data_IF_020341242590
#
_entry.id   IF_020341242590
#
_cell.length_a   1.000
_cell.length_b   1.000
_cell.length_c   1.000
_cell.angle_alpha   90.00
_cell.angle_beta   90.00
_cell.angle_gamma   90.00
#
_symmetry.space_group_name_H-M   'P 1'
#
loop_
_entity.id
_entity.type
_entity.pdbx_description
1 polymer ?
#
# COMPACT_ATOMS: atom_id res chain seq x y z
N UNK A 1 25.39 -23.92 -36.43
CA UNK A 1 23.96 -24.05 -36.72
C UNK A 1 23.67 -24.30 -35.32
N UNK A 2 23.74 -22.89 -34.74
CA UNK A 2 23.48 -22.66 -33.01
C UNK A 2 22.61 -21.26 -33.15
N UNK A 3 21.44 -21.38 -33.27
CA UNK A 3 20.40 -19.70 -32.71
C UNK A 3 19.32 -20.07 -32.64
N UNK A 4 18.76 -21.08 -31.52
CA UNK A 4 17.10 -21.06 -31.04
C UNK A 4 17.10 -21.51 -30.32
N UNK A 5 17.44 -20.79 -29.12
CA UNK A 5 16.77 -20.73 -27.86
C UNK A 5 16.93 -19.44 -27.36
N UNK A 6 16.12 -18.48 -27.09
CA UNK A 6 15.21 -17.37 -26.07
C UNK A 6 14.96 -16.47 -26.57
N UNK A 7 13.89 -16.86 -27.42
CA UNK A 7 12.72 -16.23 -27.33
C UNK A 7 11.90 -16.42 -26.45
N UNK A 8 11.57 -16.24 -25.37
CA UNK A 8 11.48 -16.54 -23.96
C UNK A 8 10.09 -14.82 -24.05
N UNK A 9 9.07 -15.20 -24.88
CA UNK A 9 8.33 -14.25 -25.25
C UNK A 9 7.51 -14.20 -23.28
N UNK A 10 7.78 -12.99 -22.91
CA UNK A 10 6.85 -12.50 -21.87
C UNK A 10 5.98 -12.54 -21.62
N UNK A 11 4.87 -13.91 -21.17
CA UNK A 11 3.86 -14.19 -21.30
C UNK A 11 2.71 -12.74 -21.50
N UNK A 12 1.90 -12.76 -22.14
CA UNK A 12 1.05 -11.44 -22.17
C UNK A 12 0.10 -10.98 -21.08
N UNK A 13 0.08 -12.28 -20.22
CA UNK A 13 -0.35 -11.77 -18.55
C UNK A 13 0.93 -11.59 -17.75
N UNK A 14 2.19 -11.62 -18.26
CA UNK A 14 2.87 -10.85 -16.70
C UNK A 14 3.22 -9.25 -17.31
N UNK A 15 2.93 -8.90 -18.80
CA UNK A 15 3.04 -7.67 -19.19
C UNK A 15 1.80 -7.19 -18.69
N UNK A 16 0.71 -7.86 -18.27
CA UNK A 16 -0.75 -7.15 -18.12
C UNK A 16 -0.67 -6.27 -16.40
N UNK A 17 -0.17 -7.70 -15.58
CA UNK A 17 0.03 -7.16 -14.35
C UNK A 17 0.98 -5.67 -14.03
N UNK A 18 2.11 -5.89 -14.50
CA UNK A 18 2.70 -4.32 -14.70
C UNK A 18 2.73 -3.43 -14.90
N UNK A 19 2.17 -3.38 -16.01
CA UNK A 19 0.87 -2.37 -17.22
C UNK A 19 -0.36 -1.95 -16.06
N UNK A 20 -1.33 -2.67 -15.32
CA UNK A 20 -1.79 -2.46 -14.31
C UNK A 20 -1.21 -1.56 -13.39
N UNK A 21 -0.54 -2.13 -12.88
CA UNK A 21 0.28 -1.54 -11.46
C UNK A 21 0.58 -0.24 -12.15
N UNK A 22 1.58 -0.14 -13.22
CA UNK A 22 1.98 1.11 -13.59
C UNK A 22 0.75 2.06 -14.03
N UNK A 23 -0.20 1.63 -14.13
CA UNK A 23 -1.31 2.58 -14.71
C UNK A 23 -2.36 3.17 -13.28
N UNK A 24 -2.77 1.72 -12.46
CA UNK A 24 -3.26 2.43 -10.71
C UNK A 24 -2.31 3.23 -9.88
N UNK A 25 -0.85 3.06 -10.16
CA UNK A 25 -0.34 3.61 -8.69
C UNK A 25 -0.49 5.33 -8.33
N UNK A 26 -0.72 6.13 -9.71
CA UNK A 26 -0.87 7.43 -9.34
C UNK A 26 -2.45 7.53 -8.22
N UNK A 27 -3.74 6.57 -9.11
CA UNK A 27 -4.70 6.19 -8.46
C UNK A 27 -4.39 6.40 -7.22
N UNK A 28 -4.22 5.04 -6.65
CA UNK A 28 -3.92 4.46 -5.36
C UNK A 28 -2.71 5.11 -4.56
N UNK A 29 -2.19 6.78 -4.84
CA UNK A 29 -1.30 7.33 -4.15
C UNK A 29 -2.04 8.51 -3.85
N UNK A 30 -3.09 8.78 -4.62
CA UNK A 30 -3.81 9.83 -4.43
C UNK A 30 -5.40 9.90 -3.38
N UNK A 31 -5.98 8.25 -3.67
CA UNK A 31 -6.96 8.13 -3.10
C UNK A 31 -6.42 7.89 -1.80
N UNK A 32 -5.55 7.35 -1.29
CA UNK A 32 -4.63 7.33 0.03
C UNK A 32 -4.77 8.57 0.86
N UNK A 33 -3.98 9.44 0.87
CA UNK A 33 -4.62 10.78 1.62
C UNK A 33 -6.19 11.14 1.25
N UNK A 34 -6.49 11.12 0.45
CA UNK A 34 -8.53 11.41 0.33
C UNK A 34 -8.58 11.07 1.31
N UNK A 35 -8.73 9.23 1.46
CA UNK A 35 -9.39 8.68 2.99
C UNK A 35 -9.08 9.23 3.85
N UNK A 36 -7.33 8.94 4.37
CA UNK A 36 -6.97 9.76 5.36
C UNK A 36 -7.62 11.22 5.93
N UNK A 37 -7.70 11.80 4.78
CA UNK A 37 -8.22 13.38 5.24
C UNK A 37 -9.99 13.21 5.59
N UNK A 38 -10.67 12.14 4.72
CA UNK A 38 -11.70 12.31 5.08
C UNK A 38 -12.14 11.80 5.97
N UNK A 39 -11.74 10.67 6.34
CA UNK A 39 -12.49 9.29 7.28
C UNK A 39 -12.68 9.35 8.36
N UNK A 40 -12.35 10.66 8.87
CA UNK A 40 -13.28 11.04 9.92
C UNK A 40 -14.37 11.92 9.76
N UNK A 41 -15.04 12.35 8.74
CA UNK A 41 -16.21 12.80 8.28
C UNK A 41 -17.12 11.11 7.87
N UNK A 42 -16.68 10.23 8.11
CA UNK A 42 -17.53 9.00 7.92
C UNK A 42 -17.71 8.72 9.56
N UNK A 43 -17.23 9.02 10.40
CA UNK A 43 -17.93 8.54 11.32
C UNK A 43 -18.17 9.90 12.65
N UNK A 44 -17.93 9.68 13.59
CA UNK A 44 -18.46 10.87 15.01
C UNK A 44 -17.48 11.92 15.01
N UNK A 45 -17.07 12.47 13.52
CA UNK A 45 -16.05 13.00 13.45
C UNK A 45 -16.01 14.28 14.31
N UNK A 46 -14.19 14.33 15.52
CA UNK A 46 -14.09 15.93 15.83
C UNK A 46 -13.24 16.91 15.44
N UNK A 47 -12.47 18.18 15.87
CA UNK A 47 -11.54 18.53 15.81
C UNK A 47 -10.77 18.45 15.01
N UNK A 48 -10.03 17.24 15.23
CA UNK A 48 -9.10 16.56 14.40
C UNK A 48 -9.42 16.25 12.67
N UNK A 49 -10.62 16.23 12.91
CA UNK A 49 -11.30 16.31 11.09
C UNK A 49 -11.47 17.46 10.59
N UNK A 50 -11.72 18.40 11.01
CA UNK A 50 -11.82 19.68 11.17
C UNK A 50 -10.46 20.67 10.25
N UNK A 51 -9.14 20.01 11.18
CA UNK A 51 -7.99 20.54 11.22
C UNK A 51 -7.45 19.68 9.75
N UNK A 52 -7.94 18.25 9.61
CA UNK A 52 -7.20 17.28 8.56
C UNK A 52 -8.06 18.42 7.08
N UNK A 53 -9.24 18.59 7.17
CA UNK A 53 -10.26 19.22 6.19
C UNK A 53 -9.66 20.84 5.63
N UNK A 54 -8.84 21.29 6.66
CA UNK A 54 -8.82 22.76 6.44
C UNK A 54 -6.85 22.48 6.30
N UNK A 55 -6.24 21.65 6.21
CA UNK A 55 -4.85 21.34 5.81
C UNK A 55 -5.14 20.30 4.40
N UNK A 56 -6.00 19.57 4.04
CA UNK A 56 -6.19 19.07 2.72
C UNK A 56 -5.77 19.52 1.65
N UNK A 57 -6.10 21.21 1.13
CA UNK A 57 -5.11 21.54 -0.29
C UNK A 57 -3.69 21.46 -0.31
N UNK A 58 -3.41 21.21 1.08
CA UNK A 58 -2.03 20.94 1.01
C UNK A 58 -1.32 19.21 1.35
N UNK A 59 -1.97 19.23 2.30
CA UNK A 59 -1.84 17.32 3.02
C UNK A 59 -1.73 16.49 1.41
N UNK A 60 -3.15 16.64 1.18
CA UNK A 60 -3.50 15.32 -0.39
C UNK A 60 -2.49 15.60 -1.30
N UNK A 61 -2.20 17.10 -1.86
CA UNK A 61 -1.10 16.63 -3.14
C UNK A 61 0.33 16.86 -2.69
N UNK A 62 0.45 17.34 -0.98
CA UNK A 62 1.79 16.73 -1.05
C UNK A 62 2.09 15.33 -0.98
N UNK A 63 1.21 14.41 -0.14
CA UNK A 63 1.21 13.10 0.10
C UNK A 63 1.27 12.67 -1.40
N UNK A 64 0.08 12.67 -2.27
CA UNK A 64 0.24 11.75 -3.35
C UNK A 64 1.14 12.34 -4.88
N UNK A 65 1.97 13.57 -4.25
CA UNK A 65 2.89 13.76 -5.25
C UNK A 65 4.12 12.88 -4.42
N UNK A 66 4.56 12.68 -2.91
CA UNK A 66 5.57 12.05 -2.83
C UNK A 66 5.40 10.57 -2.86
N UNK A 67 3.94 9.98 -2.74
CA UNK A 67 3.95 8.76 -3.23
C UNK A 67 3.97 8.50 -4.82
N UNK A 68 3.66 9.48 -5.89
CA UNK A 68 3.95 9.66 -7.04
C UNK A 68 5.69 9.58 -7.44
N UNK A 69 6.40 9.85 -6.61
CA UNK A 69 7.64 10.33 -6.90
C UNK A 69 8.50 9.11 -7.55
N UNK A 70 8.67 8.16 -6.64
CA UNK A 70 9.22 6.90 -7.43
C UNK A 70 8.77 6.86 -9.03
N UNK A 71 7.44 6.90 -9.01
CA UNK A 71 7.29 6.94 -11.03
C UNK A 71 7.62 7.93 -11.65
N UNK A 72 7.76 9.33 -11.47
CA UNK A 72 8.43 10.14 -11.69
C UNK A 72 9.75 9.94 -12.27
N UNK A 73 10.82 9.49 -11.42
CA UNK A 73 12.03 9.22 -11.45
C UNK A 73 12.13 8.24 -12.51
N UNK A 74 11.40 6.83 -12.62
CA UNK A 74 11.47 5.64 -13.48
C UNK A 74 10.80 6.41 -14.86
N UNK A 75 9.91 6.99 -15.10
CA UNK A 75 9.72 7.94 -16.20
C UNK A 75 10.29 8.94 -17.12
N UNK A 76 11.19 9.59 -15.71
CA UNK A 76 12.54 10.23 -16.77
C UNK A 76 13.31 9.56 -17.18
N UNK A 77 13.92 7.98 -16.54
CA UNK A 77 14.14 7.05 -16.67
C UNK A 77 13.89 6.05 -18.36
N UNK A 78 12.83 6.78 -18.62
CA UNK A 78 12.15 6.10 -19.78
C UNK A 78 11.31 4.88 -19.55
N UNK A 79 10.68 4.45 -18.84
CA UNK A 79 10.27 2.86 -18.30
C UNK A 79 8.84 3.03 -18.44
N UNK A 80 8.64 2.30 -19.15
CA UNK A 80 7.04 2.27 -19.53
C UNK A 80 6.03 1.77 -18.57
N UNK A 81 6.70 0.63 -18.08
CA UNK A 81 5.71 -0.60 -17.16
C UNK A 81 6.59 -0.43 -15.70
N UNK A 82 5.85 -1.04 -14.53
CA UNK A 82 6.44 -1.56 -13.60
C UNK A 82 7.93 -2.41 -13.44
N UNK A 83 8.96 -2.24 -13.39
CA UNK A 83 9.92 -3.46 -13.27
C UNK A 83 9.23 -4.13 -12.40
N UNK A 84 10.22 -5.69 -12.67
CA UNK A 84 9.40 -6.71 -11.67
C UNK A 84 9.70 -6.30 -10.11
N UNK A 85 11.09 -6.58 -10.36
CA UNK A 85 11.91 -6.30 -8.38
C UNK A 85 10.92 -5.27 -7.78
N UNK A 86 10.22 -4.06 -8.62
CA UNK A 86 9.43 -3.43 -7.73
C UNK A 86 8.48 -3.84 -7.67
N UNK A 87 7.62 -4.69 -8.24
CA UNK A 87 6.45 -5.13 -8.00
C UNK A 87 6.03 -5.63 -6.06
N UNK A 88 6.77 -6.29 -5.13
CA UNK A 88 6.40 -6.52 -4.65
C UNK A 88 6.75 -5.58 -3.38
N UNK A 89 7.70 -4.77 -3.36
CA UNK A 89 8.35 -3.51 -2.41
C UNK A 89 6.43 -2.21 -2.66
N UNK A 90 6.11 -1.95 -4.17
CA UNK A 90 4.45 -1.78 -4.14
C UNK A 90 3.58 -2.18 -3.68
N UNK A 91 3.42 -3.14 -3.60
CA UNK A 91 2.00 -4.15 -2.73
C UNK A 91 2.54 -3.82 -1.50
N UNK A 92 3.44 -4.03 -1.08
CA UNK A 92 3.85 -3.90 0.39
C UNK A 92 3.70 -2.40 0.52
N UNK A 93 3.78 -1.61 0.41
CA UNK A 93 3.47 -0.51 0.69
C UNK A 93 2.28 0.15 0.41
N UNK A 94 0.96 -0.35 -0.57
CA UNK A 94 0.02 0.13 -0.71
C UNK A 94 -0.68 -0.75 0.49
N UNK A 95 -0.35 -1.97 0.94
CA UNK A 95 -1.68 -2.73 1.44
C UNK A 95 -1.13 -2.35 3.13
N UNK A 96 0.39 -1.77 3.27
CA UNK A 96 0.79 -0.85 4.01
C UNK A 96 -0.32 -0.15 4.82
N UNK A 97 -0.21 1.00 3.88
CA UNK A 97 -0.93 1.98 3.78
C UNK A 97 -2.34 2.27 4.46
N UNK A 98 -2.91 0.39 3.40
CA UNK A 98 -4.13 0.51 3.14
C UNK A 98 -4.64 0.23 4.75
N UNK A 99 -3.85 -0.96 5.29
CA UNK A 99 -4.20 -1.08 7.08
C UNK A 99 -4.18 -0.25 7.39
N UNK A 100 -2.94 0.77 7.64
CA UNK A 100 -2.99 2.08 8.55
C UNK A 100 -4.38 2.51 8.32
N UNK A 101 -4.56 2.59 7.31
CA UNK A 101 -6.19 3.65 7.37
C UNK A 101 -6.75 3.19 7.67
N UNK A 102 -7.17 1.68 7.42
CA UNK A 102 -8.50 0.95 8.34
C UNK A 102 -8.31 0.64 9.88
N UNK A 103 -6.71 0.83 10.36
CA UNK A 103 -6.48 0.45 11.96
C UNK A 103 -6.56 1.87 12.43
N UNK A 104 -6.46 2.75 11.93
CA UNK A 104 -6.40 4.34 12.36
C UNK A 104 -7.86 4.21 13.08
N UNK A 105 -8.10 4.57 14.41
CA UNK A 105 -9.50 5.10 15.07
C UNK A 105 -10.07 6.58 14.66
N UNK A 106 -11.12 6.13 14.73
CA UNK A 106 -11.97 7.86 14.62
C UNK A 106 -11.85 8.67 15.69
N UNK A 107 -11.47 9.16 15.33
CA UNK A 107 -10.76 10.27 16.98
C UNK A 107 -12.21 11.73 16.77
N UNK A 108 -13.27 11.35 17.76
CA UNK A 108 -14.39 12.28 18.06
C UNK A 108 -14.26 12.98 19.53
N UNK A 109 -14.81 13.75 19.43
CA UNK A 109 -15.35 14.52 20.83
C UNK A 109 -15.51 13.62 21.73
N UNK A 110 -16.31 12.97 21.57
CA UNK A 110 -17.34 11.59 22.03
C UNK A 110 -16.28 10.67 23.16
N UNK A 111 -15.15 10.55 22.71
CA UNK A 111 -14.47 9.29 22.38
C UNK A 111 -13.80 8.73 20.88
N UNK A 112 -13.28 7.50 21.50
CA UNK A 112 -12.49 6.64 19.84
C UNK A 112 -13.48 5.66 19.50
N UNK A 113 -14.21 6.28 18.29
CA UNK A 113 -14.67 5.34 17.60
C UNK A 113 -14.04 4.38 17.16
N UNK A 114 -14.58 3.28 17.05
CA UNK A 114 -13.81 1.67 16.62
C UNK A 114 -13.45 2.21 15.46
N UNK A 115 -12.30 1.28 15.10
CA UNK A 115 -11.63 1.41 13.41
C UNK A 115 -12.21 0.42 12.85
N UNK A 116 -12.29 0.98 11.29
CA UNK A 116 -12.92 -0.06 10.17
C UNK A 116 -12.80 -1.73 10.79
N UNK A 117 -11.33 -1.68 11.02
CA UNK A 117 -10.71 -3.38 11.39
C UNK A 117 -11.29 -3.75 12.56
N UNK A 118 -12.02 -3.37 13.38
CA UNK A 118 -13.32 -3.72 14.39
C UNK A 118 -14.12 -4.32 14.10
N UNK A 119 -14.73 -3.31 12.96
CA UNK A 119 -16.28 -4.09 12.28
C UNK A 119 -16.10 -5.30 11.63
N UNK A 120 -15.02 -5.88 11.46
CA UNK A 120 -14.73 -7.15 10.91
C UNK A 120 -14.67 -8.16 11.62
N UNK A 121 -14.41 -7.73 12.78
CA UNK A 121 -14.32 -8.99 14.17
C UNK A 121 -15.98 -9.26 14.84
N UNK A 122 -16.41 -9.71 14.73
CA UNK A 122 -17.64 -9.89 15.88
C UNK A 122 -17.62 -9.49 17.62
N UNK A 123 -16.26 -10.13 18.22
CA UNK A 123 -15.71 -9.05 19.58
C UNK A 123 -15.57 -8.01 19.46
N UNK A 124 -14.87 -7.30 18.49
CA UNK A 124 -13.95 -6.10 18.17
C UNK A 124 -12.74 -6.23 18.47
N UNK A 125 -11.90 -5.26 18.40
CA UNK A 125 -10.37 -5.20 18.63
C UNK A 125 -9.74 -5.01 19.77
N UNK A 126 -8.75 -4.72 20.57
CA UNK A 126 -8.46 -4.04 20.98
C UNK A 126 -7.48 -3.15 21.11
N UNK A 127 -7.81 -1.75 21.57
CA UNK A 127 -7.50 -0.70 21.17
C UNK A 127 -5.62 -0.92 20.83
N UNK A 128 -5.21 -1.38 21.85
CA UNK A 128 -3.43 -1.84 22.02
C UNK A 128 -3.14 -2.42 20.30
N UNK A 129 -3.88 -3.32 20.33
CA UNK A 129 -3.90 -4.34 18.90
C UNK A 129 -4.16 -3.63 17.75
N UNK A 130 -4.93 -2.57 17.85
CA UNK A 130 -5.13 -1.92 16.70
C UNK A 130 -3.94 -0.54 16.48
N UNK A 131 -3.72 0.16 17.84
CA UNK A 131 -2.45 0.79 17.05
C UNK A 131 -1.37 0.07 17.35
N UNK A 132 -1.09 -1.41 17.68
CA UNK A 132 0.23 -1.93 16.88
C UNK A 132 0.19 -2.28 15.63
N UNK A 133 -0.89 -2.64 15.25
CA UNK A 133 -1.05 -2.69 14.27
C UNK A 133 -1.19 -1.31 12.82
N UNK A 134 -1.55 -0.35 13.44
CA UNK A 134 -1.20 0.85 12.75
C UNK A 134 0.08 1.38 12.61
N UNK A 135 0.93 0.99 14.13
CA UNK A 135 2.31 1.28 14.09
C UNK A 135 2.84 0.80 13.27
N UNK A 136 2.89 -0.41 13.29
CA UNK A 136 3.91 -1.48 12.49
C UNK A 136 3.47 -1.28 10.99
N UNK A 137 2.02 -0.74 10.23
CA UNK A 137 1.86 -0.45 8.88
C UNK A 137 2.53 0.55 8.56
N UNK A 138 2.38 1.48 9.27
CA UNK A 138 3.23 2.57 9.00
C UNK A 138 4.63 2.28 9.18
N UNK A 139 5.64 2.23 10.07
CA UNK A 139 6.36 1.18 9.41
C UNK A 139 6.88 0.58 8.92
N UNK A 140 6.39 -0.31 8.56
CA UNK A 140 6.23 -1.14 7.17
C UNK A 140 6.22 -0.37 5.75
N UNK A 141 5.18 0.55 5.44
CA UNK A 141 4.62 1.17 4.45
C UNK A 141 5.99 2.57 4.85
N UNK A 142 6.58 2.99 5.22
CA UNK A 142 7.72 3.82 5.10
C UNK A 142 8.79 3.23 4.66
N UNK A 143 9.33 1.73 5.18
CA UNK A 143 10.86 1.16 5.03
C UNK A 143 10.37 1.00 3.13
N UNK A 144 9.05 0.30 2.89
CA UNK A 144 8.63 0.46 1.74
C UNK A 144 8.70 1.19 0.81
N UNK A 145 8.46 2.20 1.15
CA UNK A 145 8.76 3.69 0.23
C UNK A 145 9.98 3.97 0.12
N UNK A 146 11.10 3.73 1.08
CA UNK A 146 12.57 3.76 1.07
C UNK A 146 12.86 3.30 -0.04
N UNK A 147 12.85 1.55 0.15
CA UNK A 147 12.90 0.67 -0.56
C UNK A 147 12.66 0.63 -2.07
N UNK A 148 11.44 1.44 -2.21
CA UNK A 148 10.91 1.39 -3.65
C UNK A 148 11.57 2.79 -4.46
N UNK A 149 11.74 3.90 -3.98
CA UNK A 149 12.36 4.97 -3.83
C UNK A 149 14.11 4.74 -4.65
N UNK A 150 14.55 3.74 -3.50
CA UNK A 150 16.02 3.05 -3.89
C UNK A 150 16.16 2.33 -5.06
N UNK A 151 14.94 0.98 -5.52
CA UNK A 151 15.09 0.63 -6.50
C UNK A 151 14.92 1.91 -7.45
N UNK A 152 13.87 2.87 -7.51
CA UNK A 152 13.62 3.42 -8.57
C UNK A 152 15.05 4.28 -9.47
N UNK A 153 15.29 4.25 -8.31
CA UNK A 153 16.98 5.34 -8.57
C UNK A 153 17.74 4.27 -9.26
N UNK A 154 18.25 3.33 -9.14
CA UNK A 154 18.81 2.22 -8.90
C UNK A 154 18.85 1.54 -10.30
N UNK A 155 18.06 1.06 -10.85
CA UNK A 155 17.33 -0.21 -11.99
C UNK A 155 17.73 0.81 -12.96
N UNK A 156 18.61 0.14 -14.43
CA UNK A 156 18.70 0.77 -15.71
C UNK A 156 17.72 0.31 -16.31
N UNK A 157 17.42 1.10 -17.23
CA UNK A 157 16.40 0.92 -18.28
C UNK A 157 16.96 -0.38 -18.84
N UNK A 158 15.75 -1.41 -18.76
CA UNK A 158 15.53 -2.45 -19.06
C UNK A 158 15.97 -3.94 -18.28
N UNK A 159 16.48 -3.13 -17.39
CA UNK A 159 17.33 -4.03 -15.84
C UNK A 159 15.88 -5.10 -15.00
N UNK A 160 14.16 -4.98 -15.85
CA UNK A 160 13.34 -5.24 -14.97
C UNK A 160 12.43 -5.87 -16.46
N UNK A 161 12.98 -6.34 -17.65
CA UNK A 161 12.26 -6.95 -18.65
C UNK A 161 12.18 -8.38 -18.29
N UNK A 162 13.26 -9.10 -17.54
CA UNK A 162 13.69 -10.48 -16.77
C UNK A 162 12.83 -10.86 -15.92
N UNK A 163 11.99 -11.49 -15.28
CA UNK A 163 11.18 -12.20 -14.00
C UNK A 163 12.29 -12.62 -13.62
N UNK A 164 12.80 -12.15 -12.32
CA UNK A 164 14.13 -12.78 -11.46
C UNK A 164 13.32 -14.07 -11.14
N UNK A 165 11.33 -14.21 -10.17
CA UNK A 165 11.04 -15.32 -10.78
C UNK A 165 9.19 -14.90 -10.48
N UNK A 166 9.02 -15.04 -11.08
CA UNK A 166 7.37 -14.57 -11.78
C UNK A 166 6.59 -15.23 -10.51
N UNK A 167 6.68 -16.02 -9.85
CA UNK A 167 6.23 -15.92 -8.38
C UNK A 167 6.07 -15.40 -7.57
N UNK A 168 7.33 -14.75 -6.99
CA UNK A 168 7.08 -14.17 -5.77
C UNK A 168 6.63 -12.43 -6.29
N UNK A 169 6.61 -12.47 -7.50
CA UNK A 169 5.68 -11.10 -7.60
C UNK A 169 4.24 -11.47 -7.95
N UNK A 170 3.86 -12.63 -8.26
CA UNK A 170 2.51 -13.05 -8.00
C UNK A 170 1.74 -13.23 -6.87
N UNK A 171 2.82 -13.76 -5.93
CA UNK A 171 2.56 -14.51 -4.49
C UNK A 171 2.00 -13.09 -3.71
N UNK A 172 3.28 -12.26 -4.18
CA UNK A 172 3.43 -11.04 -2.97
C UNK A 172 1.77 -10.20 -3.40
N UNK A 173 1.44 -10.11 -4.36
CA UNK A 173 0.26 -9.68 -4.30
C UNK A 173 -1.22 -10.31 -3.29
N UNK A 174 -1.42 -11.62 -3.30
CA UNK A 174 -2.01 -12.35 -2.57
C UNK A 174 -1.77 -12.55 -1.23
N UNK A 175 -0.50 -12.96 -0.70
CA UNK A 175 0.39 -13.31 0.13
C UNK A 175 0.00 -11.77 1.23
N UNK A 176 0.32 -10.81 0.58
CA UNK A 176 0.01 -9.74 1.96
C UNK A 176 -1.22 -9.82 2.25
N UNK A 177 -2.10 -9.02 1.77
CA UNK A 177 -3.44 -9.35 2.09
C UNK A 177 -3.89 -10.07 2.95
N UNK A 178 -3.94 -11.38 2.29
CA UNK A 178 -3.98 -12.97 2.76
C UNK A 178 -2.89 -13.03 4.47
N UNK A 179 -2.07 -12.35 4.66
CA UNK A 179 -1.46 -12.20 5.93
C UNK A 179 -1.97 -11.14 6.76
N UNK A 180 -2.61 -9.95 6.05
CA UNK A 180 -3.48 -8.82 6.67
C UNK A 180 -4.79 -9.62 7.64
N UNK A 181 -5.41 -10.34 6.56
CA UNK A 181 -6.32 -11.24 7.20
C UNK A 181 -6.23 -12.16 8.09
N UNK A 182 -5.08 -13.00 8.10
CA UNK A 182 -4.50 -14.28 9.16
C UNK A 182 -4.39 -12.90 9.95
N UNK A 183 -3.60 -11.91 10.19
CA UNK A 183 -3.58 -10.91 11.42
C UNK A 183 -4.49 -10.15 12.40
N UNK A 184 -5.56 -9.96 11.75
CA UNK A 184 -6.62 -9.59 11.77
C UNK A 184 -7.56 -10.67 12.23
N UNK A 185 -7.85 -11.81 12.15
CA UNK A 185 -8.81 -12.82 12.49
C UNK A 185 -7.77 -13.34 13.47
N UNK A 186 -5.98 -13.62 13.80
CA UNK A 186 -5.77 -14.12 14.95
C UNK A 186 -6.00 -12.95 15.92
N UNK A 187 -5.82 -11.53 16.02
CA UNK A 187 -6.21 -10.70 16.38
C UNK A 187 -7.47 -10.35 17.56
N UNK A 188 -8.60 -10.54 16.52
CA UNK A 188 -10.04 -10.73 17.09
C UNK A 188 -9.93 -12.20 17.84
N UNK A 189 -9.41 -13.48 17.72
CA UNK A 189 -9.68 -14.71 18.47
C UNK A 189 -8.95 -14.56 19.73
N UNK A 190 -7.87 -13.55 20.13
CA UNK A 190 -6.88 -13.24 21.01
C UNK A 190 -7.97 -12.27 22.11
N UNK A 191 -8.44 -11.63 21.11
CA UNK A 191 -9.22 -10.38 21.57
C UNK A 191 -10.27 -11.05 22.89
N UNK A 192 -11.16 -12.12 22.37
CA UNK A 192 -12.48 -12.88 22.75
C UNK A 192 -12.03 -13.85 24.00
N UNK A 193 -10.76 -13.44 24.32
CA UNK A 193 -9.85 -14.07 25.97
C UNK A 193 -9.12 -13.21 26.93
N UNK A 194 -9.03 -12.15 26.36
CA UNK A 194 -8.76 -11.32 27.62
C UNK A 194 -9.46 -10.16 27.99
#
# INVERSE_FOLDING_TARGET
MTTDAREKVIGPEDAGLRGFVWYAWPWVNWLLPVYVVFHGFLGNGGWESVMLMMGSPVIIPAAGLLGSLPRFIMRKSGHRYAPWPLLPALFVLWWSWLTAAMAMPAVGDSGSDPSILSGFVSGGLSEGFENGVMAASILLGALAWVLVLGLASSLPIGAGERPPAPLLGRLSFFVVPLILVAVVVIGGLVGDHA
#
